data_IF_553341278864
#
_entry.id   IF_553341278864
#
_cell.length_a   1.000
_cell.length_b   1.000
_cell.length_c   1.000
_cell.angle_alpha   90.00
_cell.angle_beta   90.00
_cell.angle_gamma   90.00
#
_symmetry.space_group_name_H-M   'P 1'
#
loop_
_entity.id
_entity.type
_entity.pdbx_description
1 polymer ?
#
# COMPACT_ATOMS: atom_id res chain seq x y z
N UNK A 1 20.09 -7.61 6.39
CA UNK A 1 19.72 -6.44 5.75
C UNK A 1 18.80 -6.98 4.04
N UNK A 2 17.96 -6.43 3.74
CA UNK A 2 17.37 -5.99 2.62
C UNK A 2 18.03 -5.57 1.62
N UNK A 3 18.28 -5.66 0.40
CA UNK A 3 18.37 -4.90 -0.67
C UNK A 3 17.45 -4.79 -2.11
N UNK A 4 17.20 -4.43 -2.68
CA UNK A 4 16.45 -4.30 -4.06
C UNK A 4 16.98 -5.16 -5.24
N UNK A 5 16.47 -6.09 -5.68
CA UNK A 5 17.40 -6.55 -7.45
C UNK A 5 16.35 -7.19 -8.19
N UNK A 6 17.73 -7.18 -9.30
CA UNK A 6 15.93 -7.77 -10.03
C UNK A 6 15.58 -9.17 -10.04
N UNK A 7 15.93 -9.79 -8.63
CA UNK A 7 15.28 -11.06 -7.63
C UNK A 7 14.38 -10.83 -7.05
N UNK A 8 14.37 -9.32 -6.65
CA UNK A 8 13.44 -8.86 -5.22
C UNK A 8 14.58 -9.01 -4.25
N UNK A 9 14.04 -8.47 -3.02
CA UNK A 9 14.78 -8.73 -1.92
C UNK A 9 15.81 -9.15 -1.18
N UNK A 10 17.20 -9.29 -1.10
CA UNK A 10 18.58 -9.82 -1.26
C UNK A 10 19.01 -9.44 -0.21
N UNK A 11 19.94 -10.44 0.69
CA UNK A 11 20.76 -10.17 2.01
C UNK A 11 22.25 -10.35 1.82
N UNK A 12 23.12 -9.56 0.57
CA UNK A 12 24.13 -10.36 0.45
C UNK A 12 24.84 -9.26 -0.22
N UNK A 13 24.42 -7.74 -0.30
CA UNK A 13 25.04 -6.31 -0.64
C UNK A 13 26.18 -6.91 -2.36
N UNK A 14 26.27 -8.04 -3.03
CA UNK A 14 26.66 -8.27 -4.16
C UNK A 14 26.35 -7.49 -5.11
N UNK A 15 26.76 -6.27 -5.93
CA UNK A 15 25.82 -5.79 -7.26
C UNK A 15 24.60 -4.82 -6.52
N UNK A 16 24.56 -4.39 -5.28
CA UNK A 16 23.59 -3.71 -4.50
C UNK A 16 24.49 -2.41 -4.08
N UNK A 17 23.45 -1.48 -4.13
CA UNK A 17 23.76 -0.18 -3.16
C UNK A 17 24.19 0.27 -2.28
N UNK A 18 25.01 0.75 -1.38
CA UNK A 18 25.04 0.82 -0.31
C UNK A 18 23.93 0.77 0.96
N UNK A 19 24.00 0.51 2.31
CA UNK A 19 22.59 0.88 2.80
C UNK A 19 21.95 1.83 3.29
N UNK A 20 20.38 2.09 3.11
CA UNK A 20 19.99 2.86 3.05
C UNK A 20 18.96 2.96 4.67
N UNK A 21 18.49 4.30 4.26
CA UNK A 21 17.74 4.44 5.76
C UNK A 21 16.72 5.50 5.13
N UNK A 22 15.79 5.10 5.32
CA UNK A 22 14.24 5.55 5.52
C UNK A 22 13.36 5.81 6.60
N UNK A 23 13.17 7.34 7.25
CA UNK A 23 11.48 7.73 7.97
C UNK A 23 10.80 8.61 7.10
N UNK A 24 9.56 8.63 7.49
CA UNK A 24 8.51 9.75 7.60
C UNK A 24 9.52 11.20 7.67
N UNK A 25 9.32 11.59 6.60
CA UNK A 25 9.80 13.13 6.44
C UNK A 25 11.70 13.28 5.80
N UNK A 26 11.70 14.20 5.15
CA UNK A 26 12.82 14.32 4.53
C UNK A 26 12.73 14.45 3.19
N UNK A 27 13.02 13.18 2.66
CA UNK A 27 13.18 13.37 0.77
C UNK A 27 11.59 11.84 0.83
N UNK A 28 11.07 11.45 1.63
CA UNK A 28 9.97 10.70 1.98
C UNK A 28 8.66 11.92 2.04
N UNK A 29 7.48 11.64 1.05
CA UNK A 29 6.32 12.66 1.71
C UNK A 29 5.60 12.25 2.45
N UNK A 30 5.03 13.83 3.19
CA UNK A 30 5.14 13.94 4.63
C UNK A 30 5.84 13.56 5.78
N UNK A 31 5.33 13.99 6.81
CA UNK A 31 6.24 14.63 8.12
C UNK A 31 6.18 13.99 9.00
N UNK A 32 7.38 13.61 9.96
CA UNK A 32 6.79 12.79 11.00
C UNK A 32 6.04 12.56 12.50
N UNK A 33 4.76 12.45 12.74
CA UNK A 33 4.04 12.46 13.69
C UNK A 33 4.21 11.12 14.72
N UNK A 34 3.74 12.00 15.73
CA UNK A 34 3.75 11.00 16.89
C UNK A 34 2.58 9.99 17.27
N UNK A 35 2.72 8.88 16.63
CA UNK A 35 2.55 7.42 16.65
C UNK A 35 2.09 7.17 15.04
N UNK A 36 2.68 7.23 14.18
CA UNK A 36 1.54 7.04 12.65
C UNK A 36 2.25 5.31 12.58
N UNK A 37 3.31 4.84 13.26
CA UNK A 37 3.48 3.48 13.22
C UNK A 37 3.79 3.02 11.59
N UNK A 38 5.13 4.27 11.05
CA UNK A 38 5.51 3.79 10.02
C UNK A 38 6.34 2.73 9.85
N UNK A 39 6.00 1.84 8.80
CA UNK A 39 6.61 0.94 8.66
C UNK A 39 6.04 -0.38 9.64
N UNK A 40 4.81 -0.34 9.98
CA UNK A 40 3.90 -1.41 10.63
C UNK A 40 4.16 -2.87 9.81
N UNK A 41 2.84 -2.37 8.80
CA UNK A 41 3.39 -3.78 7.89
C UNK A 41 3.99 -2.91 6.45
N UNK A 42 4.71 -4.21 5.85
CA UNK A 42 5.69 -3.47 4.95
C UNK A 42 5.06 -4.78 3.98
N UNK A 43 5.26 -4.59 2.01
CA UNK A 43 5.23 -5.33 1.05
C UNK A 43 6.20 -4.45 -0.21
N UNK A 44 6.70 -5.39 -0.71
CA UNK A 44 7.48 -5.49 -1.95
C UNK A 44 7.16 -5.78 -3.65
N UNK A 45 7.06 -5.06 -4.66
CA UNK A 45 6.76 -6.04 -5.62
C UNK A 45 6.94 -5.28 -6.60
N UNK A 46 7.13 -5.05 -8.04
CA UNK A 46 7.65 -3.81 -9.23
C UNK A 46 6.43 -3.18 -9.62
N UNK A 47 6.18 -2.68 -9.16
CA UNK A 47 4.60 -1.37 -9.51
C UNK A 47 4.87 -0.91 -10.20
N UNK A 48 5.80 -0.33 -10.58
CA UNK A 48 5.95 0.24 -11.84
C UNK A 48 6.96 -0.49 -13.09
N UNK A 49 6.85 -1.92 -13.10
CA UNK A 49 7.03 -3.18 -14.24
C UNK A 49 9.08 -2.27 -14.62
N UNK A 50 9.44 -1.76 -13.93
CA UNK A 50 10.84 -1.15 -14.11
C UNK A 50 11.99 -2.55 -14.10
N UNK A 51 11.85 -3.67 -13.66
CA UNK A 51 12.69 -4.85 -12.51
C UNK A 51 13.34 -4.76 -11.85
N UNK A 52 12.92 -4.01 -10.84
CA UNK A 52 13.64 -3.85 -9.47
C UNK A 52 12.27 -3.55 -8.43
N UNK A 53 12.18 -4.06 -7.57
CA UNK A 53 11.67 -4.15 -6.35
C UNK A 53 11.55 -2.19 -5.64
N UNK A 54 9.99 -2.69 -5.99
CA UNK A 54 9.23 -0.69 -4.52
C UNK A 54 9.05 -1.69 -3.62
N UNK A 55 8.99 -0.92 -2.80
CA UNK A 55 8.59 -0.69 -1.44
C UNK A 55 7.33 -0.09 -0.80
N UNK A 56 6.10 -0.50 -0.52
CA UNK A 56 4.99 -0.36 0.51
C UNK A 56 5.32 -0.01 1.62
N UNK A 57 4.77 1.09 2.07
CA UNK A 57 5.09 0.98 3.50
C UNK A 57 3.66 1.75 4.22
N UNK A 58 3.08 0.96 5.01
CA UNK A 58 2.16 1.35 5.76
C UNK A 58 2.29 2.17 6.62
N UNK A 59 1.34 3.05 6.88
CA UNK A 59 1.45 4.18 8.05
C UNK A 59 0.19 4.55 8.88
N UNK A 60 -0.50 3.19 9.50
CA UNK A 60 -2.06 2.66 9.89
C UNK A 60 -2.76 4.02 10.73
N UNK A 61 -1.65 4.10 11.40
CA UNK A 61 -1.86 5.46 12.09
C UNK A 61 -1.70 6.64 11.91
N UNK A 62 -1.38 6.95 10.56
CA UNK A 62 -1.23 8.44 10.02
C UNK A 62 -2.91 9.25 10.46
N UNK A 63 -2.66 10.69 10.59
CA UNK A 63 -3.46 11.94 10.56
C UNK A 63 -3.39 12.82 9.27
N UNK A 64 -4.32 11.81 8.40
CA UNK A 64 -4.54 12.92 7.03
C UNK A 64 -5.35 14.12 6.75
N UNK A 65 -6.19 14.08 7.98
CA UNK A 65 -7.15 15.26 8.44
C UNK A 65 -6.57 16.05 9.67
N UNK A 66 -5.95 16.91 9.81
CA UNK A 66 -5.96 18.22 10.47
C UNK A 66 -7.05 18.51 11.17
N UNK A 67 -7.43 17.96 12.05
CA UNK A 67 -9.23 18.89 13.18
C UNK A 67 -8.35 20.11 13.64
N UNK A 68 -8.93 20.92 13.93
CA UNK A 68 -8.65 22.19 14.87
C UNK A 68 -8.39 21.80 16.35
N UNK A 69 -8.68 20.70 16.73
CA UNK A 69 -7.88 20.21 18.51
C UNK A 69 -6.79 19.36 18.19
N UNK A 70 -6.12 19.56 17.00
CA UNK A 70 -5.12 18.25 17.64
C UNK A 70 -5.66 16.93 17.33
N UNK A 71 -6.75 16.34 17.26
CA UNK A 71 -6.87 15.25 17.72
C UNK A 71 -6.10 14.09 16.76
N UNK A 72 -5.87 12.89 17.18
CA UNK A 72 -5.41 11.82 16.10
C UNK A 72 -6.57 11.30 15.77
N UNK A 73 -6.42 11.15 14.35
CA UNK A 73 -7.94 10.37 13.68
C UNK A 73 -7.41 9.52 13.23
N UNK A 74 -6.37 8.54 13.05
CA UNK A 74 -5.74 7.69 12.71
C UNK A 74 -6.31 6.90 11.45
N UNK A 75 -6.50 7.70 10.13
CA UNK A 75 -6.84 7.30 8.81
C UNK A 75 -6.24 6.40 8.29
N UNK A 76 -5.18 6.61 8.32
CA UNK A 76 -3.82 5.72 7.83
C UNK A 76 -3.93 5.75 6.57
N UNK A 77 -2.76 5.27 6.17
CA UNK A 77 -1.84 5.86 4.81
C UNK A 77 -0.26 4.70 4.01
N UNK A 78 -0.34 4.74 3.07
CA UNK A 78 0.29 3.69 2.57
C UNK A 78 1.24 4.94 1.76
N UNK A 79 2.87 4.63 1.53
CA UNK A 79 3.91 5.34 1.12
C UNK A 79 4.47 4.27 0.36
N UNK A 80 4.59 4.72 -0.60
CA UNK A 80 5.57 3.60 -1.80
C UNK A 80 7.18 4.46 -2.34
N UNK A 81 7.87 3.51 -1.80
CA UNK A 81 9.16 4.34 -1.99
C UNK A 81 9.64 3.25 -3.67
N UNK A 82 10.24 3.78 -5.25
CA UNK A 82 10.36 3.19 -6.10
C UNK A 82 11.58 2.48 -5.77
N UNK A 83 12.11 1.25 -6.41
CA UNK A 83 13.36 0.98 -6.73
C UNK A 83 14.18 1.63 -7.99
N UNK A 84 15.34 1.40 -7.79
CA UNK A 84 16.35 1.20 -9.45
C UNK A 84 17.53 0.47 -9.26
N UNK A 85 18.40 0.86 -10.11
CA UNK A 85 20.10 0.41 -9.84
C UNK A 85 20.71 1.21 -8.79
N UNK A 86 20.39 1.77 -8.27
CA UNK A 86 20.35 2.86 -6.65
C UNK A 86 20.25 2.40 -5.78
N UNK A 87 18.85 1.90 -5.67
CA UNK A 87 18.28 1.80 -4.61
C UNK A 87 16.80 1.65 -4.58
N UNK A 88 16.42 1.92 -2.91
CA UNK A 88 15.04 2.77 -2.86
C UNK A 88 15.26 4.07 -3.27
N UNK A 89 14.23 4.74 -3.41
CA UNK A 89 14.28 6.37 -4.01
C UNK A 89 12.83 7.13 -3.82
N UNK A 90 12.93 8.12 -3.41
CA UNK A 90 12.07 9.22 -3.18
C UNK A 90 11.85 10.82 -3.69
N UNK A 91 12.84 10.64 -4.84
CA UNK A 91 13.31 12.39 -5.04
C UNK A 91 13.17 12.66 -6.65
N UNK A 92 12.88 11.66 -7.30
CA UNK A 92 12.49 11.20 -8.90
C UNK A 92 14.27 11.44 -9.65
N UNK A 93 15.02 11.31 -9.21
CA UNK A 93 16.38 11.31 -10.11
C UNK A 93 16.82 10.31 -11.01
N UNK A 94 16.34 8.99 -10.23
CA UNK A 94 17.06 7.82 -10.92
C UNK A 94 15.72 7.12 -11.19
N UNK A 95 14.16 7.56 -10.88
CA UNK A 95 13.35 6.57 -10.99
C UNK A 95 12.04 7.95 -10.59
N UNK A 96 10.44 7.17 -10.60
CA UNK A 96 9.44 8.33 -10.34
C UNK A 96 9.63 8.42 -8.75
N UNK A 97 9.32 9.89 -8.59
CA UNK A 97 8.68 10.38 -7.10
C UNK A 97 8.32 9.27 -5.92
N UNK A 98 8.34 9.05 -4.77
CA UNK A 98 7.50 8.32 -4.52
C UNK A 98 6.27 8.99 -4.43
N UNK A 99 5.38 7.76 -3.92
CA UNK A 99 3.78 8.02 -3.56
C UNK A 99 3.34 7.92 -2.17
N UNK A 100 2.13 9.19 -1.91
CA UNK A 100 1.14 8.82 -0.69
C UNK A 100 0.00 8.65 -1.28
N UNK A 101 -0.47 7.46 -0.53
CA UNK A 101 -2.01 7.29 -0.98
C UNK A 101 -2.57 7.10 0.67
N UNK A 102 -3.72 7.67 0.72
CA UNK A 102 -5.07 7.93 1.57
C UNK A 102 -6.24 6.90 1.01
N UNK A 103 -7.05 7.18 1.69
CA UNK A 103 -8.55 7.36 1.37
C UNK A 103 -8.94 7.88 0.88
N UNK A 104 -8.82 9.78 1.08
CA UNK A 104 -9.23 11.07 0.24
C UNK A 104 -8.04 11.11 -0.91
N UNK A 105 -7.15 10.15 -1.03
CA UNK A 105 -6.56 10.66 -2.64
C UNK A 105 -7.37 10.60 -3.52
N UNK A 106 -6.84 11.34 -4.79
CA UNK A 106 -7.90 11.45 -6.29
C UNK A 106 -8.34 10.55 -7.02
N UNK A 107 -9.45 9.95 -6.71
CA UNK A 107 -10.07 8.77 -7.42
C UNK A 107 -10.34 7.55 -6.57
N UNK A 108 -9.66 7.47 -5.38
CA UNK A 108 -10.13 6.45 -4.83
C UNK A 108 -11.86 5.89 -4.51
N UNK A 109 -12.04 5.16 -4.51
CA UNK A 109 -13.77 4.96 -4.02
C UNK A 109 -14.07 4.79 -2.64
N UNK A 110 -12.88 4.62 -1.57
CA UNK A 110 -13.25 5.02 -0.55
C UNK A 110 -13.33 6.63 -0.25
N UNK A 111 -13.81 6.97 1.09
CA UNK A 111 -13.45 8.23 1.40
C UNK A 111 -12.55 7.92 2.66
N UNK A 112 -11.84 8.81 3.71
CA UNK A 112 -11.06 8.78 4.46
C UNK A 112 -12.41 8.83 6.04
N UNK A 113 -12.06 8.38 7.01
CA UNK A 113 -13.33 8.60 8.20
C UNK A 113 -12.51 7.87 9.39
N UNK A 114 -12.59 8.65 10.50
CA UNK A 114 -11.66 8.46 11.72
C UNK A 114 -11.25 7.15 12.28
N UNK A 115 -10.12 6.31 12.38
CA UNK A 115 -9.95 5.27 12.82
C UNK A 115 -10.27 4.05 11.48
N UNK A 116 -10.04 4.50 10.67
CA UNK A 116 -10.04 3.37 8.90
C UNK A 116 -9.11 2.75 9.74
N UNK A 117 -7.75 3.25 9.38
CA UNK A 117 -6.47 3.01 9.57
C UNK A 117 -6.05 1.90 8.01
N UNK A 118 -6.19 2.51 7.48
CA UNK A 118 -6.24 2.48 5.67
C UNK A 118 -4.05 1.82 5.55
N UNK A 119 -3.99 1.02 5.18
CA UNK A 119 -2.46 0.09 5.32
C UNK A 119 -2.22 -0.21 6.84
N UNK A 120 -3.36 -0.89 7.06
CA UNK A 120 -3.38 -1.74 8.35
C UNK A 120 -2.50 -3.20 7.92
N UNK A 121 -2.66 -3.36 6.92
CA UNK A 121 -2.25 -4.71 6.54
C UNK A 121 -1.98 -4.76 4.64
N UNK A 122 -0.89 -5.24 4.10
CA UNK A 122 -0.28 -5.07 3.07
C UNK A 122 -0.35 -6.49 2.24
N UNK A 123 -0.57 -6.76 0.68
CA UNK A 123 -0.36 -7.60 0.05
C UNK A 123 -0.34 -7.41 -0.97
N UNK A 124 1.02 -7.96 -1.86
CA UNK A 124 0.70 -7.72 -3.50
C UNK A 124 1.31 -9.08 -4.24
N UNK A 125 0.81 -8.34 -6.00
CA UNK A 125 0.77 -9.27 -7.10
C UNK A 125 -0.26 -9.04 -8.14
N UNK A 126 0.39 -9.55 -9.16
CA UNK A 126 -0.30 -9.34 -10.63
C UNK A 126 -1.66 -9.72 -10.63
N UNK A 127 -2.41 -9.37 -10.12
CA UNK A 127 -4.46 -9.35 -9.39
C UNK A 127 -5.07 -9.13 -11.21
N UNK A 128 -4.45 -8.22 -11.98
CA UNK A 128 -4.96 -7.48 -13.28
C UNK A 128 -4.51 -8.30 -14.30
N UNK A 129 -2.97 -9.10 -14.54
CA UNK A 129 -2.42 -10.00 -14.80
C UNK A 129 -1.82 -9.00 -16.37
N UNK A 130 -1.16 -8.03 -16.13
CA UNK A 130 -0.85 -6.78 -16.48
C UNK A 130 0.35 -7.08 -16.97
N UNK A 131 0.84 -7.67 -15.96
CA UNK A 131 2.78 -8.00 -15.82
C UNK A 131 3.21 -7.03 -14.96
N UNK A 132 2.59 -5.77 -14.32
CA UNK A 132 3.30 -5.27 -13.23
C UNK A 132 2.69 -5.39 -11.67
N UNK A 133 3.10 -5.54 -10.63
CA UNK A 133 2.52 -5.46 -9.62
C UNK A 133 1.74 -4.91 -8.60
N UNK A 134 0.37 -5.55 -8.24
CA UNK A 134 -0.84 -4.35 -7.59
C UNK A 134 -0.65 -4.92 -6.17
N UNK A 135 -0.95 -3.43 -5.10
CA UNK A 135 -1.08 -3.65 -4.22
C UNK A 135 -2.67 -3.72 -3.62
N UNK A 136 -2.49 -4.56 -2.68
CA UNK A 136 -4.02 -4.91 -1.54
C UNK A 136 -3.60 -4.48 -0.14
N UNK A 137 -4.39 -3.36 -0.16
CA UNK A 137 -4.30 -2.63 1.01
C UNK A 137 -5.38 -2.78 2.16
N UNK A 138 -5.24 -2.94 3.06
CA UNK A 138 -6.07 -3.29 4.27
C UNK A 138 -7.00 -2.12 5.27
N UNK A 139 -8.16 -1.96 5.13
CA UNK A 139 -8.59 -1.21 6.17
C UNK A 139 -9.78 -1.56 6.96
N UNK A 140 -9.18 -2.20 8.38
CA UNK A 140 -9.64 -3.04 9.02
C UNK A 140 -10.75 -2.50 10.15
N UNK A 141 -10.83 -1.24 9.94
CA UNK A 141 -11.81 -0.45 10.65
C UNK A 141 -12.73 0.06 9.55
N UNK A 142 -12.92 0.41 8.43
CA UNK A 142 -13.88 0.25 7.10
C UNK A 142 -15.21 0.65 7.78
N UNK A 143 -16.02 1.11 8.16
CA UNK A 143 -17.66 1.39 8.29
C UNK A 143 -18.27 0.76 6.72
N UNK A 144 -19.17 -0.37 7.20
CA UNK A 144 -19.91 -0.42 5.34
C UNK A 144 -21.23 0.32 5.57
N UNK A 145 -20.72 1.90 5.27
CA UNK A 145 -21.98 2.26 5.86
C UNK A 145 -23.46 2.29 5.11
N UNK A 146 -23.33 1.60 3.89
CA UNK A 146 -24.46 1.25 3.04
C UNK A 146 -25.36 0.68 3.85
N UNK A 147 -24.76 -0.10 4.60
CA UNK A 147 -25.84 -1.12 5.69
C UNK A 147 -25.46 -0.48 6.94
N UNK A 148 -25.32 0.72 7.26
CA UNK A 148 -24.83 0.99 8.72
C UNK A 148 -24.06 -0.10 9.52
N UNK A 149 -23.40 -0.26 9.40
CA UNK A 149 -22.47 -1.24 10.05
C UNK A 149 -20.93 -0.87 10.00
N UNK A 150 -20.32 -0.85 10.99
CA UNK A 150 -19.49 -0.27 11.67
C UNK A 150 -18.44 -0.97 11.71
N UNK A 151 -16.95 -0.79 11.56
CA UNK A 151 -15.58 -1.60 11.86
C UNK A 151 -15.82 -2.72 11.16
N UNK A 152 -16.60 -3.05 9.89
CA UNK A 152 -17.10 -4.05 9.19
C UNK A 152 -15.37 -4.13 8.29
N UNK A 153 -14.65 -3.63 7.72
CA UNK A 153 -13.50 -3.30 7.10
C UNK A 153 -13.58 -4.16 5.78
N UNK A 154 -12.17 -3.48 5.30
CA UNK A 154 -12.29 -3.45 3.58
C UNK A 154 -10.83 -3.40 3.44
N UNK A 155 -11.07 -4.10 1.98
CA UNK A 155 -9.49 -4.12 1.25
C UNK A 155 -9.74 -3.01 0.10
N UNK A 156 -8.81 -2.43 0.22
CA UNK A 156 -8.53 -1.26 -1.25
C UNK A 156 -7.53 -2.32 -2.32
N UNK A 157 -7.59 -2.34 -3.45
CA UNK A 157 -6.60 -2.34 -4.70
C UNK A 157 -6.57 -1.64 -5.35
N UNK A 158 -5.39 -1.26 -5.62
CA UNK A 158 -4.31 -0.06 -5.98
C UNK A 158 -3.50 -0.70 -7.40
N UNK A 159 -3.79 -0.92 -8.50
CA UNK A 159 -3.46 -1.52 -9.66
C UNK A 159 -1.57 -0.66 -10.19
N UNK A 160 -0.87 -1.75 -10.68
CA UNK A 160 0.27 -1.29 -11.14
C UNK A 160 0.47 -0.41 -11.98
N UNK A 161 1.63 -0.19 -12.87
CA UNK A 161 1.71 0.64 -14.19
C UNK A 161 2.99 0.80 -14.30
N UNK A 162 3.60 0.50 -15.98
CA UNK A 162 4.96 0.64 -16.13
C UNK A 162 4.46 2.59 -16.24
N UNK A 163 4.00 3.21 -16.58
CA UNK A 163 3.99 5.12 -16.52
C UNK A 163 4.03 5.14 -15.29
N UNK A 164 3.07 5.35 -14.41
CA UNK A 164 2.61 5.73 -12.98
C UNK A 164 2.81 5.03 -12.00
N UNK A 165 3.28 4.04 -11.67
CA UNK A 165 3.33 3.38 -10.65
C UNK A 165 2.01 2.83 -10.07
N UNK A 166 1.67 2.59 -8.93
CA UNK A 166 0.59 2.75 -8.64
C UNK A 166 -0.21 3.44 -8.68
N UNK A 167 -1.75 3.12 -9.18
CA UNK A 167 -2.84 4.03 -10.12
C UNK A 167 -4.19 3.31 -9.26
N UNK A 168 -5.73 4.70 -9.84
CA UNK A 168 -6.15 3.90 -9.04
C UNK A 168 -7.48 4.41 -10.47
N UNK A 169 -7.36 4.72 -11.89
CA UNK A 169 -7.75 5.44 -12.70
C UNK A 169 -7.92 4.57 -14.39
N UNK A 170 -6.89 3.30 -14.29
CA UNK A 170 -6.41 2.54 -15.74
C UNK A 170 -5.69 1.25 -15.04
N UNK A 171 -6.56 0.28 -14.82
CA UNK A 171 -8.05 0.54 -14.29
C UNK A 171 -8.34 1.44 -13.01
N UNK A 172 -9.75 1.30 -12.80
CA UNK A 172 -10.26 1.97 -11.15
C UNK A 172 -9.46 0.94 -10.34
N UNK A 173 -9.27 1.38 -9.39
CA UNK A 173 -9.33 0.83 -7.95
C UNK A 173 -10.33 -0.51 -7.90
N UNK A 174 -9.81 -0.69 -7.02
CA UNK A 174 -10.96 -1.57 -6.31
C UNK A 174 -11.18 -1.35 -5.12
N UNK A 175 -12.45 -2.15 -4.37
CA UNK A 175 -12.63 -2.24 -2.95
C UNK A 175 -13.43 -3.35 -2.56
N UNK A 176 -13.04 -4.26 -1.76
CA UNK A 176 -13.64 -5.12 -1.10
C UNK A 176 -14.26 -5.52 -0.16
N UNK A 177 -15.00 -5.68 0.17
CA UNK A 177 -15.34 -6.35 1.65
C UNK A 177 -16.69 -7.47 1.86
N UNK A 178 -16.56 -8.16 3.27
CA UNK A 178 -17.88 -9.49 3.08
C UNK A 178 -18.95 -9.00 1.85
N UNK A 179 -19.36 -7.94 1.86
CA UNK A 179 -20.87 -7.74 1.26
C UNK A 179 -20.56 -7.69 -0.04
N UNK A 180 -19.55 -7.84 -1.07
CA UNK A 180 -18.66 -7.48 -2.09
C UNK A 180 -19.04 -8.80 -2.75
N UNK A 181 -19.88 -8.84 -3.92
CA UNK A 181 -20.64 -10.34 -4.80
C UNK A 181 -19.45 -11.10 -4.46
N UNK A 182 -19.65 -12.96 -4.33
CA UNK A 182 -19.19 -13.50 -4.14
C UNK A 182 -17.76 -13.93 -3.18
N UNK A 183 -17.69 -12.90 -2.13
CA UNK A 183 -17.08 -12.86 -0.57
C UNK A 183 -18.58 -13.94 -0.17
N UNK A 184 -17.91 -14.90 0.66
CA UNK A 184 -18.67 -15.71 1.61
C UNK A 184 -19.46 -15.11 2.98
N UNK A 185 -20.45 -15.27 3.07
CA UNK A 185 -20.68 -14.42 4.53
C UNK A 185 -21.59 -12.76 4.32
N UNK A 186 -21.98 -12.52 5.24
CA UNK A 186 -22.36 -11.26 5.13
C UNK A 186 -21.73 -10.77 6.26
N UNK A 187 -21.38 -9.20 5.98
CA UNK A 187 -20.72 -8.29 6.68
C UNK A 187 -21.69 -7.71 8.13
N UNK A 188 -20.33 -7.57 9.08
CA UNK A 188 -21.10 -7.11 10.78
C UNK A 188 -20.41 -6.27 11.14
N UNK A 189 -21.08 -6.31 12.17
CA UNK A 189 -20.16 -4.98 13.03
C UNK A 189 -19.06 -5.56 13.78
N UNK A 190 -17.88 -4.86 13.51
CA UNK A 190 -16.08 -5.66 13.81
C UNK A 190 -15.61 -7.09 13.73
N UNK A 191 -16.39 -7.04 12.51
CA UNK A 191 -15.70 -8.51 11.79
C UNK A 191 -13.92 -7.95 11.41
N UNK A 192 -13.92 -6.59 11.09
CA UNK A 192 -12.64 -6.57 10.35
C UNK A 192 -11.85 -7.01 9.25
N UNK A 193 -12.93 -7.00 7.87
CA UNK A 193 -12.64 -7.41 6.64
C UNK A 193 -11.21 -6.58 6.56
N UNK A 194 -9.75 -7.43 5.95
CA UNK A 194 -8.43 -6.72 5.76
C UNK A 194 -7.89 -6.83 6.63
N UNK A 195 -8.11 -7.06 7.87
CA UNK A 195 -6.80 -7.08 9.00
C UNK A 195 -5.83 -7.90 8.76
N UNK A 196 -5.85 -8.76 7.84
CA UNK A 196 -4.33 -9.55 7.61
C UNK A 196 -5.01 -9.97 6.53
N UNK A 197 -3.55 -9.64 5.23
CA UNK A 197 -3.18 -9.86 3.76
C UNK A 197 -2.02 -10.81 3.89
N UNK A 198 -2.35 -11.61 3.46
CA UNK A 198 -0.93 -12.85 2.88
C UNK A 198 -1.47 -12.99 1.10
N UNK A 199 -0.16 -13.02 0.69
CA UNK A 199 0.11 -13.65 -0.99
C UNK A 199 0.57 -15.00 -0.80
N UNK A 200 0.36 -15.14 -1.98
CA UNK A 200 1.35 -16.68 -2.62
C UNK A 200 1.55 -15.57 -4.55
N UNK A 201 3.43 -15.10 -4.40
CA UNK A 201 3.85 -15.30 -5.51
C UNK A 201 3.75 -16.34 -6.42
N UNK A 202 2.85 -16.54 -7.36
CA UNK A 202 3.03 -17.84 -8.27
C UNK A 202 3.67 -17.36 -9.33
N UNK A 203 5.03 -17.61 -9.44
CA UNK A 203 6.13 -17.07 -10.59
C UNK A 203 5.47 -17.85 -11.51
N UNK A 204 5.54 -16.93 -12.78
CA UNK A 204 4.84 -18.00 -13.72
C UNK A 204 5.74 -18.40 -15.27
N UNK A 205 7.04 -19.01 -14.20
CA UNK A 205 7.48 -19.93 -14.75
C UNK A 205 6.70 -21.20 -14.97
N UNK A 206 6.28 -20.67 -16.39
CA UNK A 206 5.82 -21.93 -17.51
C UNK A 206 7.21 -23.19 -17.78
N UNK A 207 7.22 -23.82 -17.22
CA UNK A 207 7.85 -25.13 -17.84
C UNK A 207 7.91 -25.42 -19.39
N UNK A 208 8.99 -24.66 -20.09
CA UNK A 208 9.96 -25.27 -20.40
C UNK A 208 9.82 -26.44 -21.61
#
# INVERSE_FOLDING_TARGET
MLYGSFNGLQANGVGAPDDQFWQQGGDVHDHAEEKDNFGLPLASGDFNNDGYDDLAVGVSDEDIIEDEAGHLNDEGAVTVLYGSSDGLQANGVNGPDDQFWHQNSPGMRSFAEIKDCFGSSLGVGDYNGDGSDDLAIGIFKEDARARSLFDAGAVAVLYGSSTAGLQVSAPDDQLWGQNSPGVLDEAEDGDHFGMALAETHEDGDLPQ
#
